data_IF_000951080143
#
_entry.id   IF_000951080143
#
_cell.length_a   1.000
_cell.length_b   1.000
_cell.length_c   1.000
_cell.angle_alpha   90.00
_cell.angle_beta   90.00
_cell.angle_gamma   90.00
#
_symmetry.space_group_name_H-M   'P 1'
#
loop_
_entity.id
_entity.type
_entity.pdbx_description
1 polymer ?
#
# COMPACT_ATOMS: atom_id res chain seq x y z
N UNK A 1 -10.79 -7.97 -2.42
CA UNK A 1 -8.98 -7.68 -2.51
C UNK A 1 -8.66 -6.52 -2.78
N UNK A 2 -8.68 -5.93 -3.43
CA UNK A 2 -7.98 -4.62 -4.16
C UNK A 2 -8.19 -3.62 -2.96
N UNK A 3 -8.82 -2.98 -2.41
CA UNK A 3 -9.26 -2.26 -1.50
C UNK A 3 -9.39 -2.41 -0.16
N UNK A 4 -9.32 -3.67 0.18
CA UNK A 4 -9.16 -4.07 1.39
C UNK A 4 -8.52 -4.84 2.13
N UNK A 5 -8.23 -5.94 1.54
CA UNK A 5 -7.25 -6.93 1.70
C UNK A 5 -5.87 -6.82 1.34
N UNK A 6 -5.49 -6.14 0.08
CA UNK A 6 -4.16 -5.61 -0.64
C UNK A 6 -3.55 -4.54 0.38
N UNK A 7 -4.61 -3.84 0.90
CA UNK A 7 -4.28 -2.26 1.28
C UNK A 7 -3.70 -2.86 3.11
N UNK A 8 -4.01 -4.19 3.92
CA UNK A 8 -3.91 -4.76 4.57
C UNK A 8 -2.40 -5.55 4.07
N UNK A 9 -2.15 -6.24 3.42
CA UNK A 9 -1.31 -6.96 3.21
C UNK A 9 0.18 -6.00 2.97
N UNK A 10 0.00 -4.85 2.19
CA UNK A 10 0.83 -3.91 1.86
C UNK A 10 1.08 -3.19 2.77
N UNK A 11 0.40 -3.06 4.24
CA UNK A 11 0.99 -2.55 5.29
C UNK A 11 1.81 -3.40 6.22
N UNK A 12 1.62 -4.49 6.26
CA UNK A 12 2.51 -5.90 7.12
C UNK A 12 3.68 -5.80 6.30
N UNK A 13 3.49 -5.64 4.67
CA UNK A 13 5.06 -5.92 4.04
C UNK A 13 5.65 -4.96 4.19
N UNK A 14 5.38 -3.80 4.02
CA UNK A 14 6.08 -2.73 4.35
C UNK A 14 6.39 -2.60 6.00
N UNK A 15 5.75 -2.20 6.70
CA UNK A 15 6.38 -1.75 8.35
C UNK A 15 6.88 -3.44 8.23
N UNK A 16 7.18 -4.96 8.05
CA UNK A 16 8.17 -5.52 7.81
C UNK A 16 9.69 -5.39 7.05
N UNK A 17 9.56 -4.60 6.19
CA UNK A 17 10.44 -4.22 5.34
C UNK A 17 11.21 -3.18 6.35
N UNK A 18 10.46 -2.16 6.86
CA UNK A 18 11.33 -1.03 7.61
C UNK A 18 12.21 -1.57 8.65
N UNK A 19 11.68 -2.51 9.33
CA UNK A 19 11.94 -2.96 10.75
C UNK A 19 13.14 -4.06 10.60
N UNK A 20 12.86 -4.69 9.48
CA UNK A 20 14.49 -5.73 8.89
C UNK A 20 15.84 -4.89 8.66
N UNK A 21 15.55 -4.03 8.57
CA UNK A 21 16.67 -2.89 7.78
C UNK A 21 17.71 -2.87 9.20
N UNK A 22 18.89 -2.82 9.20
CA UNK A 22 20.08 -2.27 10.74
C UNK A 22 19.35 -1.26 11.60
N UNK A 23 19.13 -0.62 10.44
CA UNK A 23 18.70 1.10 11.27
C UNK A 23 16.99 1.29 11.58
N UNK A 24 16.30 -0.24 11.49
CA UNK A 24 14.55 -0.12 11.57
C UNK A 24 14.59 0.76 12.60
N UNK A 25 15.20 0.62 13.67
CA UNK A 25 14.87 1.53 15.26
C UNK A 25 15.05 3.05 15.24
N UNK A 26 16.15 3.60 14.12
CA UNK A 26 16.13 4.60 14.14
C UNK A 26 14.90 5.37 13.03
N UNK A 27 14.52 4.70 11.93
CA UNK A 27 13.49 4.70 11.37
C UNK A 27 12.53 4.75 11.98
N UNK A 28 11.79 4.18 12.77
CA UNK A 28 11.09 4.27 13.86
C UNK A 28 10.41 5.35 14.63
N UNK A 29 11.72 5.44 14.90
CA UNK A 29 12.05 7.02 15.87
C UNK A 29 11.99 8.19 14.91
N UNK A 30 12.22 8.46 14.54
CA UNK A 30 11.76 9.57 13.05
C UNK A 30 10.67 9.54 12.53
N UNK A 31 9.94 8.06 12.44
CA UNK A 31 8.84 8.43 11.83
C UNK A 31 7.82 9.70 12.03
N UNK A 32 7.01 9.93 11.08
CA UNK A 32 6.23 11.20 11.04
C UNK A 32 4.39 10.54 10.50
N UNK A 33 3.55 11.59 10.41
CA UNK A 33 2.30 10.84 10.31
C UNK A 33 1.83 10.42 9.15
N UNK A 34 2.47 10.54 8.29
CA UNK A 34 2.54 9.52 6.91
C UNK A 34 3.13 8.32 7.20
N UNK A 35 4.13 8.39 7.69
CA UNK A 35 4.04 6.73 7.80
C UNK A 35 3.03 5.96 9.14
N UNK A 36 2.73 6.87 10.19
CA UNK A 36 2.11 6.66 11.23
C UNK A 36 0.32 6.13 10.62
N UNK A 37 -0.22 6.71 9.60
CA UNK A 37 -1.46 7.11 9.02
C UNK A 37 -1.23 5.64 7.96
N UNK A 38 -0.04 5.51 6.92
CA UNK A 38 0.10 4.40 6.40
C UNK A 38 0.11 2.95 6.98
N UNK A 39 0.65 2.81 7.78
CA UNK A 39 0.65 1.64 8.89
C UNK A 39 -0.10 1.43 9.48
N UNK A 40 -1.50 2.56 10.14
CA UNK A 40 -1.60 2.24 11.01
C UNK A 40 -2.90 0.48 11.00
N UNK A 41 -2.73 0.32 9.69
CA UNK A 41 -3.99 -1.33 9.77
C UNK A 41 -2.79 -2.25 9.92
N UNK A 42 -1.73 -2.15 9.98
CA UNK A 42 -0.27 -3.10 10.20
C UNK A 42 -0.41 -4.34 11.79
N UNK A 43 -1.26 -3.09 12.11
CA UNK A 43 -1.52 -3.35 13.87
C UNK A 43 -2.78 -4.60 13.75
N UNK A 44 -3.26 -5.20 13.32
CA UNK A 44 -4.22 -6.18 13.01
C UNK A 44 -4.15 -7.54 14.07
N UNK A 45 -4.75 -8.01 14.27
CA UNK A 45 -4.67 -9.58 14.75
C UNK A 45 -4.44 -10.74 13.96
N UNK A 46 -2.94 -11.23 14.25
CA UNK A 46 -2.25 -12.13 13.11
C UNK A 46 -3.06 -13.52 12.58
N UNK A 47 -3.51 -13.94 13.69
CA UNK A 47 -4.44 -14.84 13.53
C UNK A 47 -5.83 -14.73 12.45
N UNK A 48 -6.60 -13.65 12.81
CA UNK A 48 -7.49 -13.01 11.98
C UNK A 48 -7.10 -13.00 10.48
N UNK A 49 -6.24 -11.99 10.20
CA UNK A 49 -5.77 -11.17 8.78
C UNK A 49 -5.18 -12.79 8.24
N UNK A 50 -3.99 -13.64 8.57
CA UNK A 50 -3.85 -14.96 8.02
C UNK A 50 -4.80 -15.88 7.22
N UNK A 51 -5.94 -15.93 8.58
CA UNK A 51 -7.17 -16.56 7.64
C UNK A 51 -7.88 -15.65 6.32
N UNK A 52 -8.12 -14.58 6.70
CA UNK A 52 -8.67 -13.31 5.72
C UNK A 52 -7.83 -13.26 4.40
N UNK A 53 -6.25 -13.46 4.31
CA UNK A 53 -5.28 -13.24 2.92
C UNK A 53 -5.50 -14.76 2.67
N UNK A 54 -5.82 -16.03 4.01
CA UNK A 54 -5.29 -17.31 2.53
C UNK A 54 -6.87 -17.24 1.93
N UNK A 55 -7.96 -16.71 2.49
CA UNK A 55 -9.66 -17.37 2.30
C UNK A 55 -10.06 -16.65 0.56
N UNK A 56 -8.62 -15.41 0.65
CA UNK A 56 -8.89 -15.03 -0.50
C UNK A 56 -7.46 -15.29 -1.29
N UNK A 57 -7.01 -16.11 -1.16
CA UNK A 57 -5.74 -15.41 -1.61
C UNK A 57 -5.40 -16.10 -3.43
N UNK A 58 -5.85 -16.05 -4.25
CA UNK A 58 -5.69 -16.31 -5.36
C UNK A 58 -6.46 -14.27 -6.02
N UNK A 59 -7.00 -13.87 -5.62
CA UNK A 59 -7.83 -13.09 -5.74
C UNK A 59 -6.91 -11.39 -5.22
N UNK A 60 -6.08 -11.71 -3.97
CA UNK A 60 -5.38 -10.85 -3.64
C UNK A 60 -3.64 -11.22 -3.74
N UNK A 61 -3.34 -12.63 -4.38
CA UNK A 61 -2.36 -12.58 -5.26
C UNK A 61 -1.63 -12.12 -6.97
N UNK A 62 -3.15 -11.62 -7.34
CA UNK A 62 -3.58 -11.03 -8.26
C UNK A 62 -3.44 -9.73 -8.23
N UNK A 63 -3.75 -9.11 -7.23
CA UNK A 63 -4.01 -7.87 -7.27
C UNK A 63 -2.50 -7.70 -6.39
N UNK A 64 -1.60 -8.76 -5.71
CA UNK A 64 -0.18 -7.97 -5.83
C UNK A 64 0.80 -8.04 -6.79
N UNK A 65 0.40 -8.57 -7.72
CA UNK A 65 1.13 -8.35 -9.04
C UNK A 65 0.72 -7.32 -9.47
N UNK A 66 -0.56 -6.66 -9.51
CA UNK A 66 -0.79 -5.24 -10.27
C UNK A 66 0.08 -4.23 -9.64
N UNK A 67 -0.12 -4.19 -8.07
CA UNK A 67 0.89 -3.35 -7.28
C UNK A 67 2.39 -3.71 -7.84
N UNK A 68 2.73 -4.47 -8.12
CA UNK A 68 4.10 -4.54 -8.12
C UNK A 68 4.41 -4.33 -9.42
N UNK A 69 3.52 -4.33 -10.60
CA UNK A 69 3.70 -3.35 -11.89
C UNK A 69 3.58 -2.17 -11.93
N UNK A 70 3.08 -1.65 -10.88
CA UNK A 70 2.67 -0.19 -10.83
C UNK A 70 4.10 0.22 -9.99
N UNK A 71 4.66 -0.80 -8.99
CA UNK A 71 5.73 0.31 -8.20
C UNK A 71 6.96 -0.03 -9.45
N UNK A 72 6.88 -0.78 -10.01
CA UNK A 72 8.12 -1.15 -11.25
C UNK A 72 7.76 0.34 -11.79
N UNK A 73 6.97 0.48 -12.76
CA UNK A 73 6.58 1.62 -13.55
C UNK A 73 7.27 2.93 -12.79
N UNK A 74 7.12 2.85 -11.31
CA UNK A 74 7.83 4.28 -10.64
C UNK A 74 9.02 4.40 -10.47
N UNK A 75 9.83 2.77 -10.41
CA UNK A 75 10.96 2.51 -10.17
C UNK A 75 12.21 3.00 -11.50
N UNK A 76 11.31 2.25 -12.81
CA UNK A 76 12.06 2.51 -13.63
C UNK A 76 12.09 4.27 -14.08
N UNK A 77 11.49 4.96 -13.96
CA UNK A 77 11.03 6.62 -14.57
C UNK A 77 12.58 7.42 -13.05
N UNK A 78 12.17 6.68 -12.04
CA UNK A 78 13.24 7.06 -10.71
C UNK A 78 14.77 6.71 -11.50
N UNK A 79 14.71 5.43 -11.88
CA UNK A 79 16.36 5.36 -12.45
C UNK A 79 16.80 6.05 -13.52
N UNK A 80 16.26 6.40 -14.30
CA UNK A 80 16.11 7.24 -15.68
C UNK A 80 16.17 8.34 -15.76
N UNK A 81 15.47 8.95 -14.06
CA UNK A 81 15.99 10.31 -13.98
C UNK A 81 14.99 11.61 -14.92
N UNK A 82 13.63 10.80 -15.12
CA UNK A 82 13.24 11.49 -16.11
C UNK A 82 12.15 11.94 -15.15
N UNK A 83 12.26 13.52 -15.24
CA UNK A 83 11.45 14.14 -14.21
C UNK A 83 9.83 14.21 -14.37
N UNK A 84 9.71 14.64 -16.32
CA UNK A 84 8.70 14.78 -16.31
C UNK A 84 7.69 13.70 -16.53
N UNK A 85 8.11 11.93 -16.94
CA UNK A 85 7.65 11.06 -16.66
C UNK A 85 7.12 11.02 -15.12
N UNK A 86 7.67 11.34 -13.88
CA UNK A 86 7.54 10.96 -12.61
C UNK A 86 6.51 11.70 -12.31
N UNK A 87 6.55 12.99 -12.40
CA UNK A 87 5.75 13.83 -12.20
C UNK A 87 4.24 13.37 -12.78
N UNK A 88 4.37 12.79 -14.17
CA UNK A 88 2.74 12.23 -14.78
C UNK A 88 2.16 11.30 -13.91
N UNK A 89 2.91 10.02 -13.47
CA UNK A 89 2.61 8.99 -12.74
C UNK A 89 1.95 9.62 -11.19
N UNK A 90 3.11 10.71 -10.62
CA UNK A 90 2.67 11.14 -9.26
C UNK A 90 1.27 11.82 -10.00
N UNK A 91 0.91 12.76 -10.53
CA UNK A 91 -0.31 13.77 -10.94
C UNK A 91 -1.23 12.78 -11.31
N UNK A 92 -1.40 11.71 -11.67
CA UNK A 92 -2.15 10.55 -12.36
C UNK A 92 -2.92 10.36 -10.65
N UNK A 93 -2.03 9.70 -10.00
CA UNK A 93 -2.66 9.04 -8.47
C UNK A 93 -3.26 10.59 -7.90
N UNK A 94 -2.47 11.57 -7.85
CA UNK A 94 -2.95 13.07 -6.96
C UNK A 94 -4.34 12.81 -7.55
N UNK A 95 -4.64 13.33 -8.24
CA UNK A 95 -6.14 13.79 -9.35
C UNK A 95 -7.22 12.65 -9.28
N UNK A 96 -6.63 11.44 -9.16
CA UNK A 96 -7.47 10.46 -9.15
C UNK A 96 -8.04 10.42 -7.78
N UNK A 97 -6.70 10.62 -6.38
CA UNK A 97 -7.39 10.62 -5.18
C UNK A 97 -8.31 11.81 -4.97
N UNK A 98 -7.44 12.50 -5.33
CA UNK A 98 -8.32 13.97 -4.82
C UNK A 98 -9.98 14.12 -5.48
N UNK A 99 -10.00 13.41 -7.04
CA UNK A 99 -11.89 13.67 -7.13
C UNK A 99 -12.52 12.23 -6.42
N UNK A 100 -12.17 11.59 -5.57
CA UNK A 100 -12.37 10.20 -5.14
C UNK A 100 -12.79 11.28 -3.75
N UNK A 101 -14.06 9.76 -3.22
CA UNK A 101 -14.59 10.34 -1.93
C UNK A 101 -15.64 8.83 -1.99
N UNK A 102 -14.89 8.45 -0.07
CA UNK A 102 -15.70 7.29 -0.14
C UNK A 102 -17.27 7.17 0.45
N UNK A 103 -18.02 6.73 -0.42
CA UNK A 103 -19.54 7.02 -0.49
C UNK A 103 -19.81 6.39 1.28
N UNK A 104 -21.08 7.19 1.26
CA UNK A 104 -21.91 6.75 2.66
C UNK A 104 -22.81 5.57 2.00
N UNK A 105 -22.39 4.56 2.01
CA UNK A 105 -23.09 3.06 1.80
C UNK A 105 -23.82 2.24 2.20
N UNK A 106 -24.89 1.85 2.54
CA UNK A 106 -25.17 1.00 3.31
C UNK A 106 -23.94 -0.71 3.23
N UNK A 107 -24.15 -1.07 4.19
CA UNK A 107 -22.61 -2.18 4.32
C UNK A 107 -23.20 -3.42 3.17
N UNK A 108 -24.32 -3.87 2.29
CA UNK A 108 -24.51 -4.36 1.51
C UNK A 108 -24.34 -3.72 0.21
N UNK A 109 -23.74 -2.65 0.58
CA UNK A 109 -23.10 -2.06 -0.86
C UNK A 109 -21.61 -2.44 -1.16
N UNK A 110 -21.61 -3.55 -0.65
CA UNK A 110 -19.73 -3.35 -0.85
C UNK A 110 -19.24 -4.56 -2.34
#
# INVERSE_FOLDING_TARGET
>A
AAVSHLPHLLAFAYFNAVISQPAGREFLSLAGPGFRDFTRIAAGDPTVWRDILLANREEVLKQSQRLRHALDAFEVVMRSGNQEALEDLIRTASEGRSGWQMNARPATAR
#
